data_IF_153470482234
#
_entry.id   IF_153470482234
#
_cell.length_a   1.000
_cell.length_b   1.000
_cell.length_c   1.000
_cell.angle_alpha   90.00
_cell.angle_beta   90.00
_cell.angle_gamma   90.00
#
_symmetry.space_group_name_H-M   'P 1'
#
loop_
_entity.id
_entity.type
_entity.pdbx_description
1 polymer ?
#
# COMPACT_ATOMS: atom_id res chain seq x y z
N UNK A 1 -29.63 -24.31 -19.22
CA UNK A 1 -29.97 -23.93 -17.75
C UNK A 1 -29.37 -24.04 -16.83
N UNK A 2 -28.46 -23.50 -16.74
CA UNK A 2 -27.54 -23.37 -15.51
C UNK A 2 -26.84 -22.02 -14.87
N UNK A 3 -27.45 -20.96 -14.83
CA UNK A 3 -27.40 -19.46 -14.74
C UNK A 3 -28.13 -19.17 -13.60
N UNK A 4 -28.49 -19.92 -12.67
CA UNK A 4 -29.17 -19.23 -11.64
C UNK A 4 -28.75 -19.77 -10.06
N UNK A 5 -27.29 -19.71 -9.88
CA UNK A 5 -26.78 -19.91 -8.40
C UNK A 5 -25.66 -18.59 -8.28
N UNK A 6 -25.86 -17.55 -8.06
CA UNK A 6 -25.40 -16.37 -7.67
C UNK A 6 -25.81 -15.18 -6.68
N UNK A 7 -27.10 -15.45 -6.41
CA UNK A 7 -27.78 -14.65 -5.62
C UNK A 7 -27.65 -14.84 -4.31
N UNK A 8 -27.28 -15.56 -3.73
CA UNK A 8 -27.95 -16.10 -2.44
C UNK A 8 -26.82 -15.92 -1.61
N UNK A 9 -25.94 -15.82 -1.79
CA UNK A 9 -24.58 -15.44 -0.44
C UNK A 9 -24.69 -13.90 -0.62
N UNK A 10 -25.25 -13.17 -0.48
CA UNK A 10 -25.03 -11.56 -0.09
C UNK A 10 -25.97 -11.33 1.46
N UNK A 11 -26.62 -12.43 1.69
CA UNK A 11 -27.30 -11.86 3.17
C UNK A 11 -26.95 -12.14 3.90
N UNK A 12 -25.65 -12.51 4.32
CA UNK A 12 -25.17 -13.37 5.73
C UNK A 12 -23.51 -12.08 6.12
N UNK A 13 -23.43 -11.00 6.17
CA UNK A 13 -22.78 -10.36 6.23
C UNK A 13 -22.74 -9.45 6.88
N UNK A 14 -23.85 -8.58 6.76
CA UNK A 14 -24.48 -7.74 7.77
C UNK A 14 -24.89 -7.56 9.15
N UNK A 15 -24.84 -8.60 9.85
CA UNK A 15 -25.00 -8.50 11.46
C UNK A 15 -24.09 -8.28 12.06
N UNK A 16 -23.02 -7.68 11.90
CA UNK A 16 -21.99 -6.92 13.49
C UNK A 16 -22.09 -5.86 13.44
N UNK A 17 -23.13 -5.94 14.75
CA UNK A 17 -23.43 -5.19 15.55
C UNK A 17 -22.31 -4.74 16.53
N UNK A 18 -21.66 -3.54 16.11
CA UNK A 18 -20.55 -3.12 16.64
C UNK A 18 -21.52 -2.38 18.16
N UNK A 19 -21.48 -3.36 18.77
CA UNK A 19 -21.69 -2.99 20.31
C UNK A 19 -20.57 -3.55 21.24
N UNK A 20 -19.58 -2.66 21.03
CA UNK A 20 -17.86 -2.56 21.88
C UNK A 20 -18.35 -1.11 21.96
N UNK A 21 -18.83 0.01 22.55
CA UNK A 21 -18.25 1.28 22.72
C UNK A 21 -18.50 1.01 24.25
N UNK A 22 -17.56 0.47 24.39
CA UNK A 22 -17.51 0.77 26.07
C UNK A 22 -16.52 2.24 25.89
N UNK A 23 -16.95 3.09 26.90
CA UNK A 23 -16.87 4.36 27.09
C UNK A 23 -15.30 4.55 27.83
N UNK A 24 -14.12 4.03 26.98
CA UNK A 24 -12.37 4.43 26.97
C UNK A 24 -13.04 6.06 26.80
N UNK A 25 -12.87 6.28 27.89
CA UNK A 25 -12.56 7.69 28.27
C UNK A 25 -10.95 8.16 27.02
N UNK A 26 -11.87 8.65 26.20
CA UNK A 26 -10.58 9.01 25.12
C UNK A 26 -9.97 10.36 25.54
N UNK A 27 -8.46 9.71 25.71
CA UNK A 27 -7.60 10.65 26.17
C UNK A 27 -7.62 11.85 24.60
N UNK A 28 -8.12 13.38 25.06
CA UNK A 28 -8.30 14.05 23.91
C UNK A 28 -6.69 14.31 22.91
N UNK A 29 -6.03 13.83 23.39
CA UNK A 29 -4.47 13.82 22.98
C UNK A 29 -4.33 12.45 21.78
N UNK A 30 -5.11 11.95 21.57
CA UNK A 30 -4.96 10.98 20.27
C UNK A 30 -6.45 11.46 19.37
N UNK A 31 -5.73 11.06 18.13
CA UNK A 31 -6.98 11.67 17.13
C UNK A 31 -6.65 10.28 16.51
N UNK A 32 -7.87 9.47 15.95
CA UNK A 32 -8.76 8.87 15.29
C UNK A 32 -9.07 8.76 13.74
N UNK A 33 -8.74 7.97 12.86
CA UNK A 33 -9.54 8.23 11.57
C UNK A 33 -9.06 6.99 10.82
N UNK A 34 -10.27 7.15 9.44
CA UNK A 34 -9.78 5.64 8.80
C UNK A 34 -10.97 5.33 7.87
N UNK A 35 -10.43 4.50 6.74
CA UNK A 35 -11.41 4.66 5.89
C UNK A 35 -11.13 2.84 5.51
N UNK A 36 -12.77 2.10 5.48
CA UNK A 36 -12.51 0.72 4.86
C UNK A 36 -13.65 0.58 3.62
N UNK A 37 -13.13 -0.25 2.69
CA UNK A 37 -13.75 0.09 1.50
C UNK A 37 -13.96 -1.26 0.35
N UNK A 38 -15.37 -1.56 -0.23
CA UNK A 38 -15.13 -2.84 -1.05
C UNK A 38 -15.51 -2.15 -2.10
N UNK A 39 -14.67 -2.41 -2.93
CA UNK A 39 -15.06 -1.99 -4.77
C UNK A 39 -15.51 -3.42 -5.80
N UNK A 40 -16.30 -3.46 -6.79
CA UNK A 40 -17.10 -4.46 -7.26
C UNK A 40 -16.82 -4.42 -8.43
N UNK A 41 -16.40 -5.13 -9.65
CA UNK A 41 -16.69 -4.84 -11.19
C UNK A 41 -17.10 -5.79 -12.00
N UNK A 42 -17.73 -6.15 -12.74
CA UNK A 42 -18.05 -7.10 -13.60
C UNK A 42 -18.16 -6.80 -15.04
N UNK A 43 -17.78 -7.53 -15.70
CA UNK A 43 -17.61 -7.25 -17.38
C UNK A 43 -18.48 -8.58 -17.60
N UNK A 44 -20.35 -8.24 -18.41
CA UNK A 44 -20.86 -9.12 -18.55
C UNK A 44 -21.08 -9.33 -20.02
N UNK A 45 -20.87 -10.42 -21.06
CA UNK A 45 -20.66 -10.28 -22.43
C UNK A 45 -21.73 -11.33 -23.03
N UNK A 46 -22.75 -10.73 -23.75
CA UNK A 46 -23.83 -11.94 -24.32
C UNK A 46 -24.23 -11.39 -25.64
N UNK A 47 -23.52 -12.14 -26.45
CA UNK A 47 -23.81 -11.97 -28.33
C UNK A 47 -22.97 -11.07 -28.80
N UNK A 48 -22.05 -10.45 -27.58
CA UNK A 48 -20.85 -9.63 -27.91
C UNK A 48 -20.10 -9.99 -29.58
N UNK A 49 -20.04 -9.29 -30.47
CA UNK A 49 -19.32 -9.43 -31.96
C UNK A 49 -17.72 -8.89 -31.18
N UNK A 50 -17.49 -8.03 -30.66
CA UNK A 50 -16.13 -6.81 -30.61
C UNK A 50 -15.26 -8.07 -29.85
N UNK A 51 -15.30 -8.68 -29.32
CA UNK A 51 -14.41 -9.49 -28.50
C UNK A 51 -14.58 -8.89 -26.82
N UNK A 52 -13.52 -9.54 -26.08
CA UNK A 52 -13.46 -9.28 -24.69
C UNK A 52 -13.91 -10.83 -23.92
N UNK A 53 -13.88 -10.60 -22.40
CA UNK A 53 -14.15 -11.69 -21.66
C UNK A 53 -15.08 -11.40 -20.50
N UNK A 54 -15.86 -12.21 -20.05
CA UNK A 54 -16.60 -12.24 -18.73
C UNK A 54 -15.26 -11.84 -17.38
N UNK A 55 -15.71 -10.94 -16.69
CA UNK A 55 -14.86 -10.87 -15.96
C UNK A 55 -15.38 -10.47 -14.82
N UNK A 56 -15.58 -10.82 -13.62
CA UNK A 56 -15.83 -10.26 -12.29
C UNK A 56 -14.56 -10.26 -11.13
N UNK A 57 -14.49 -8.84 -10.19
CA UNK A 57 -13.59 -8.92 -9.51
C UNK A 57 -14.22 -7.71 -8.38
N UNK A 58 -12.75 -8.12 -7.59
CA UNK A 58 -13.23 -7.11 -6.33
C UNK A 58 -12.33 -6.61 -5.68
N UNK A 59 -12.67 -5.67 -4.81
CA UNK A 59 -11.14 -5.13 -3.95
C UNK A 59 -11.57 -4.74 -2.71
N UNK A 60 -11.11 -4.93 -1.53
CA UNK A 60 -11.21 -4.72 -0.28
C UNK A 60 -10.29 -3.87 -0.02
N UNK A 61 -10.35 -2.84 0.60
CA UNK A 61 -9.63 -1.75 1.05
C UNK A 61 -9.54 -1.16 2.98
N UNK A 62 -7.90 -1.01 2.94
CA UNK A 62 -8.67 -0.60 4.71
C UNK A 62 -7.43 0.56 5.24
N UNK A 63 -7.62 1.22 5.32
CA UNK A 63 -6.74 2.60 6.41
C UNK A 63 -7.49 3.18 7.50
N UNK A 64 -6.06 3.02 8.20
CA UNK A 64 -6.28 3.28 9.74
C UNK A 64 -5.32 3.99 9.97
N UNK A 65 -5.46 4.93 10.89
CA UNK A 65 -4.58 6.02 11.34
C UNK A 65 -4.58 6.22 12.83
N UNK A 66 -3.65 6.46 13.86
CA UNK A 66 -4.06 7.02 15.12
C UNK A 66 -2.69 7.62 15.70
N UNK A 67 -2.90 9.55 15.23
CA UNK A 67 -2.11 9.62 15.70
C UNK A 67 -2.56 10.71 17.33
N UNK A 68 -1.15 10.60 18.32
CA UNK A 68 -1.10 10.66 19.42
C UNK A 68 -0.38 12.39 19.02
N UNK A 69 -0.77 13.10 20.60
CA UNK A 69 -0.53 14.72 19.88
C UNK A 69 -0.49 15.16 21.60
N UNK A 70 0.33 15.29 22.28
CA UNK A 70 0.02 16.34 23.77
C UNK A 70 1.82 16.49 24.32
N UNK A 71 1.74 17.91 24.83
CA UNK A 71 3.00 18.61 24.98
C UNK A 71 3.93 18.66 23.64
N UNK A 72 5.36 18.46 24.11
CA UNK A 72 6.12 18.16 23.10
C UNK A 72 5.73 16.57 22.24
N UNK A 73 5.14 15.75 22.93
CA UNK A 73 5.17 14.20 22.09
C UNK A 73 4.58 14.64 21.10
N UNK A 74 4.43 13.93 19.81
CA UNK A 74 3.82 13.79 18.40
C UNK A 74 4.19 11.96 18.33
N UNK A 75 3.24 11.27 18.18
CA UNK A 75 3.34 10.12 17.37
C UNK A 75 1.95 9.47 16.57
N UNK A 76 2.49 9.55 15.19
CA UNK A 76 1.36 9.20 14.31
C UNK A 76 2.31 7.76 13.93
N UNK A 77 1.06 6.91 13.45
CA UNK A 77 0.71 5.56 12.91
C UNK A 77 -0.34 5.26 12.32
N UNK A 78 -0.18 4.72 10.90
CA UNK A 78 -0.75 4.14 9.87
C UNK A 78 -0.71 2.78 9.28
N UNK A 79 -1.78 2.04 9.40
CA UNK A 79 -1.87 0.97 8.86
C UNK A 79 -2.83 1.91 6.97
N UNK A 80 -2.51 0.34 6.23
CA UNK A 80 -2.75 0.31 4.75
C UNK A 80 -3.05 -1.08 4.59
N UNK A 81 -4.13 -2.10 4.27
CA UNK A 81 -4.21 -2.97 3.71
C UNK A 81 -5.01 -3.18 2.55
N UNK A 82 -4.50 -3.27 1.00
CA UNK A 82 -5.63 -3.88 -0.01
C UNK A 82 -5.32 -5.46 -0.52
N UNK A 83 -6.51 -5.85 -0.79
CA UNK A 83 -6.64 -7.44 -1.14
C UNK A 83 -7.69 -6.97 -2.17
N UNK A 84 -7.41 -7.63 -3.56
CA UNK A 84 -8.20 -7.53 -4.23
C UNK A 84 -8.06 -8.69 -5.51
N UNK A 85 -9.17 -9.77 -6.59
CA UNK A 85 -9.31 -10.61 -7.29
C UNK A 85 -9.64 -10.27 -8.18
N UNK A 86 -9.27 -10.64 -9.16
CA UNK A 86 -9.98 -10.62 -10.84
C UNK A 86 -10.22 -12.10 -11.04
N UNK A 87 -11.75 -12.66 -11.91
CA UNK A 87 -11.95 -14.15 -11.99
C UNK A 87 -11.91 -13.40 -13.36
N UNK A 88 -11.85 -14.26 -14.32
CA UNK A 88 -12.19 -14.04 -15.83
C UNK A 88 -12.79 -15.58 -16.56
N UNK A 89 -12.89 -15.60 -17.31
CA UNK A 89 -13.19 -17.28 -18.01
C UNK A 89 -12.04 -18.01 -18.45
N UNK A 90 -11.46 -17.23 -19.17
CA UNK A 90 -10.55 -18.19 -19.85
C UNK A 90 -9.00 -17.71 -18.74
N UNK A 91 -8.50 -16.85 -18.05
CA UNK A 91 -7.40 -17.08 -17.87
C UNK A 91 -7.79 -16.97 -15.96
N UNK A 92 -8.80 -17.67 -15.49
CA UNK A 92 -8.83 -18.22 -14.54
C UNK A 92 -9.03 -16.63 -13.39
N UNK A 93 -8.76 -17.31 -11.89
CA UNK A 93 -8.39 -16.03 -10.56
C UNK A 93 -7.19 -15.72 -11.11
N UNK A 94 -6.84 -14.26 -11.01
CA UNK A 94 -5.61 -13.51 -10.93
C UNK A 94 -5.54 -12.18 -9.83
N UNK A 95 -4.56 -11.96 -9.26
CA UNK A 95 -4.56 -11.27 -8.02
C UNK A 95 -4.47 -9.88 -8.63
N UNK A 96 -4.99 -8.82 -8.63
CA UNK A 96 -5.38 -7.50 -8.82
C UNK A 96 -4.43 -6.94 -7.75
N UNK A 97 -4.80 -6.65 -6.53
CA UNK A 97 -4.50 -5.84 -5.17
C UNK A 97 -3.54 -6.43 -4.51
N UNK A 98 -2.74 -6.21 -3.89
CA UNK A 98 -2.15 -6.98 -2.41
C UNK A 98 -1.21 -6.01 -1.58
N UNK A 99 -1.72 -5.69 -0.39
CA UNK A 99 -0.75 -4.58 0.04
C UNK A 99 -1.00 -4.41 1.64
N UNK A 100 0.67 -5.15 2.33
CA UNK A 100 0.48 -4.47 3.69
C UNK A 100 1.12 -3.35 4.14
N UNK A 101 0.75 -2.26 4.59
CA UNK A 101 2.03 -1.20 4.62
C UNK A 101 1.67 -0.56 6.40
N UNK A 102 2.64 -0.96 7.16
CA UNK A 102 2.59 -0.32 8.61
C UNK A 102 3.58 0.91 8.40
N UNK A 103 3.11 1.98 9.01
CA UNK A 103 4.03 3.21 9.18
C UNK A 103 3.76 3.63 10.88
N UNK A 104 5.36 4.29 11.47
CA UNK A 104 5.22 4.35 12.86
C UNK A 104 6.20 5.55 12.57
N UNK A 105 5.83 7.08 13.08
CA UNK A 105 6.73 8.02 13.52
C UNK A 105 6.60 8.86 15.16
N UNK A 106 7.48 8.49 15.65
CA UNK A 106 7.28 9.48 17.06
C UNK A 106 8.70 10.13 16.64
N UNK A 107 8.00 11.42 17.49
CA UNK A 107 8.75 12.44 17.40
C UNK A 107 8.67 13.78 18.77
N UNK A 108 10.01 13.77 19.56
CA UNK A 108 9.93 15.02 20.16
C UNK A 108 10.20 16.25 19.60
N UNK A 109 9.29 17.05 20.73
CA UNK A 109 8.98 18.60 19.59
C UNK A 109 10.39 19.77 20.21
N UNK A 110 10.72 19.95 19.13
CA UNK A 110 12.04 20.81 19.21
C UNK A 110 11.46 22.67 18.99
N UNK A 111 10.66 22.43 17.95
CA UNK A 111 9.75 24.02 17.83
C UNK A 111 8.35 23.31 17.84
N UNK A 112 7.35 24.72 17.48
CA UNK A 112 5.89 24.52 17.31
C UNK A 112 5.82 23.30 15.85
N UNK A 113 7.00 22.98 14.81
CA UNK A 113 6.53 22.44 13.85
C UNK A 113 7.59 21.34 13.21
N UNK A 114 8.69 21.89 14.26
CA UNK A 114 9.68 20.70 14.18
C UNK A 114 9.71 19.22 15.10
N UNK A 115 9.98 18.21 14.88
CA UNK A 115 10.57 17.45 15.83
C UNK A 115 11.77 16.49 15.58
N UNK A 116 12.08 16.10 16.70
CA UNK A 116 13.08 14.99 16.82
C UNK A 116 12.47 14.10 16.62
N UNK A 117 12.80 12.78 15.69
CA UNK A 117 11.85 11.58 15.02
C UNK A 117 13.11 10.58 15.24
N UNK A 118 11.95 9.59 15.27
CA UNK A 118 12.68 7.88 15.12
C UNK A 118 11.39 7.46 14.29
N UNK A 119 11.33 6.67 12.74
CA UNK A 119 10.54 6.03 11.39
C UNK A 119 10.72 4.80 12.01
N UNK A 120 9.58 3.79 11.64
CA UNK A 120 9.76 2.83 11.46
C UNK A 120 8.50 2.41 9.78
N UNK A 121 9.15 1.86 9.15
CA UNK A 121 7.98 1.81 7.90
C UNK A 121 8.21 0.19 7.53
N UNK A 122 6.91 -0.64 7.28
CA UNK A 122 6.80 -1.94 7.47
C UNK A 122 6.34 -2.07 5.99
N UNK A 123 6.52 -2.78 4.59
CA UNK A 123 6.01 -3.22 3.45
C UNK A 123 5.81 -4.29 3.34
N UNK A 124 4.84 -5.17 2.92
CA UNK A 124 4.72 -6.29 2.62
C UNK A 124 3.35 -6.76 1.75
N UNK A 125 3.08 -8.07 1.37
CA UNK A 125 1.80 -8.28 0.72
C UNK A 125 1.42 -9.75 1.26
N UNK A 126 0.31 -10.10 1.43
CA UNK A 126 -0.60 -11.08 2.18
C UNK A 126 -0.16 -12.54 1.23
N UNK A 127 -0.72 -12.42 -0.07
CA UNK A 127 -0.61 -13.84 -0.90
C UNK A 127 0.29 -14.11 -1.87
N UNK A 128 0.84 -14.87 -2.37
CA UNK A 128 1.41 -15.45 -3.34
C UNK A 128 1.07 -14.62 -4.95
N UNK A 129 2.08 -14.47 -5.45
CA UNK A 129 1.92 -13.64 -6.46
C UNK A 129 2.51 -14.75 -8.01
N UNK A 130 2.25 -14.43 -8.40
CA UNK A 130 2.54 -15.34 -10.05
C UNK A 130 2.80 -14.28 -11.37
N UNK A 131 3.65 -14.60 -11.66
CA UNK A 131 3.39 -14.02 -13.39
C UNK A 131 2.80 -14.60 -14.30
N UNK A 132 1.56 -14.33 -14.67
CA UNK A 132 0.49 -15.09 -15.27
C UNK A 132 0.33 -14.95 -16.77
N UNK A 133 1.66 -14.15 -17.13
CA UNK A 133 2.02 -14.61 -18.54
C UNK A 133 2.81 -15.89 -19.18
N UNK A 134 3.51 -16.46 -17.76
CA UNK A 134 4.30 -17.90 -17.99
C UNK A 134 3.23 -19.22 -17.56
N UNK A 135 3.04 -20.47 -19.04
CA UNK A 135 2.60 -21.21 -18.27
C UNK A 135 3.35 -22.32 -18.41
N UNK A 136 3.71 -23.53 -17.18
CA UNK A 136 3.01 -22.95 -15.99
C UNK A 136 3.34 -21.58 -15.32
N UNK A 137 2.68 -20.86 -14.50
CA UNK A 137 2.39 -19.92 -13.93
C UNK A 137 3.63 -19.84 -13.42
N UNK A 138 4.64 -18.53 -13.80
CA UNK A 138 6.06 -18.78 -12.24
C UNK A 138 5.93 -17.93 -10.96
N UNK A 139 5.85 -18.37 -9.89
CA UNK A 139 5.85 -18.03 -8.75
C UNK A 139 6.52 -16.47 -9.01
N UNK A 140 6.27 -15.68 -8.29
CA UNK A 140 7.24 -14.32 -7.96
C UNK A 140 7.11 -13.37 -7.18
N UNK A 141 6.28 -14.16 -5.97
CA UNK A 141 6.68 -13.04 -4.54
C UNK A 141 5.22 -14.00 -3.81
N UNK A 142 5.26 -13.63 -2.25
CA UNK A 142 4.41 -13.91 -1.07
C UNK A 142 4.58 -13.12 -0.34
N UNK A 143 3.80 -13.29 1.17
CA UNK A 143 4.46 -12.72 1.94
C UNK A 143 5.98 -12.68 2.88
N UNK A 144 5.93 -11.06 3.16
CA UNK A 144 7.34 -11.39 3.65
C UNK A 144 8.54 -11.98 2.37
N UNK A 145 8.52 -11.64 1.13
CA UNK A 145 8.75 -12.06 -0.35
C UNK A 145 8.41 -11.33 -1.17
N UNK A 146 8.93 -9.86 -1.07
CA UNK A 146 10.03 -9.03 -0.35
C UNK A 146 8.67 -8.55 0.99
N UNK A 147 9.59 -8.59 1.81
CA UNK A 147 9.08 -7.39 3.30
C UNK A 147 9.98 -6.68 3.34
N UNK A 148 9.70 -5.44 3.21
CA UNK A 148 10.73 -4.09 3.48
C UNK A 148 10.06 -3.60 4.57
N UNK A 149 11.12 -3.21 5.56
CA UNK A 149 11.55 -2.54 7.18
C UNK A 149 12.54 -1.61 6.89
N UNK A 150 11.93 -0.61 6.76
CA UNK A 150 12.83 1.17 7.27
C UNK A 150 12.85 1.18 8.31
N UNK A 151 13.79 1.79 9.35
CA UNK A 151 14.26 2.37 10.46
C UNK A 151 14.54 3.29 10.43
N UNK A 152 14.74 4.64 10.86
CA UNK A 152 15.33 5.90 10.60
C UNK A 152 15.45 6.90 12.44
N UNK A 153 16.54 7.30 11.66
CA UNK A 153 16.69 8.74 12.87
C UNK A 153 16.93 10.17 12.20
N UNK A 154 15.88 10.96 12.32
CA UNK A 154 16.18 12.33 11.99
C UNK A 154 15.11 13.65 12.34
N UNK A 155 14.46 14.21 11.75
CA UNK A 155 13.57 15.14 12.22
C UNK A 155 12.48 15.14 11.28
N UNK A 156 11.41 15.25 12.01
CA UNK A 156 9.56 15.43 11.35
C UNK A 156 9.51 16.85 11.29
N UNK A 157 9.10 17.77 9.93
CA UNK A 157 8.06 18.76 10.02
C UNK A 157 7.07 18.67 9.64
N UNK A 158 6.17 19.53 10.62
CA UNK A 158 4.44 18.97 10.94
C UNK A 158 3.97 20.89 10.98
N UNK A 159 4.18 21.56 9.50
CA UNK A 159 4.07 22.75 10.23
C UNK A 159 2.08 22.88 9.62
N UNK A 160 1.07 22.20 9.05
CA UNK A 160 -0.48 22.04 9.17
C UNK A 160 -0.93 20.56 9.03
N UNK A 161 -1.42 20.51 9.26
CA UNK A 161 -2.36 19.17 9.86
C UNK A 161 -2.47 18.61 8.67
N UNK A 162 -2.54 19.04 7.37
CA UNK A 162 -2.56 18.23 5.92
C UNK A 162 -1.14 18.17 5.49
N UNK A 163 0.17 18.47 6.20
CA UNK A 163 1.50 18.13 5.46
C UNK A 163 2.59 17.48 6.20
N UNK A 164 3.25 16.50 6.25
CA UNK A 164 4.03 15.80 7.08
C UNK A 164 5.56 15.49 5.67
N UNK A 165 6.55 16.08 6.66
CA UNK A 165 7.59 15.60 6.06
C UNK A 165 8.86 14.96 6.83
N UNK A 166 9.28 13.81 6.74
CA UNK A 166 10.24 13.49 8.00
C UNK A 166 11.54 12.87 7.08
N UNK A 167 12.60 13.39 7.33
CA UNK A 167 13.57 13.26 6.83
C UNK A 167 14.96 12.80 8.32
N UNK A 168 15.17 11.31 7.73
CA UNK A 168 16.02 10.32 8.49
C UNK A 168 17.61 10.27 7.87
N UNK A 169 18.53 11.04 8.49
CA UNK A 169 19.68 11.21 7.35
C UNK A 169 20.40 9.93 8.20
N UNK A 170 20.12 9.51 9.01
CA UNK A 170 20.34 8.04 9.45
C UNK A 170 19.06 6.55 9.54
N UNK A 171 19.03 5.95 8.15
CA UNK A 171 18.30 5.12 8.15
C UNK A 171 18.88 3.83 7.90
N UNK A 172 18.52 2.75 8.14
CA UNK A 172 18.40 1.18 8.05
C UNK A 172 17.52 0.69 7.22
N UNK A 173 17.23 0.08 5.66
CA UNK A 173 16.85 -0.56 4.96
C UNK A 173 17.03 -1.62 5.19
N UNK A 174 15.99 -2.99 5.54
CA UNK A 174 16.05 -4.30 5.37
C UNK A 174 15.04 -5.01 4.44
N UNK A 175 15.58 -5.64 2.98
CA UNK A 175 14.65 -6.23 2.31
C UNK A 175 14.49 -7.83 2.72
N UNK A 176 13.64 -8.40 2.94
CA UNK A 176 13.46 -9.16 3.80
C UNK A 176 12.77 -10.43 2.23
N UNK A 177 13.56 -11.86 2.23
CA UNK A 177 13.12 -12.98 1.34
C UNK A 177 12.81 -14.10 2.05
N UNK A 178 11.66 -14.33 2.30
CA UNK A 178 10.87 -15.61 3.29
C UNK A 178 11.61 -16.82 2.41
N UNK A 179 10.77 -17.04 1.06
CA UNK A 179 11.15 -17.64 -0.06
C UNK A 179 12.26 -18.06 -0.28
N UNK A 180 12.59 -19.49 -0.10
CA UNK A 180 13.88 -20.47 -0.43
C UNK A 180 14.02 -19.93 -1.72
N UNK A 181 12.59 -19.73 -2.72
CA UNK A 181 12.87 -20.10 -4.39
C UNK A 181 13.60 -18.69 -4.88
N UNK A 182 12.85 -17.98 -4.22
CA UNK A 182 12.86 -16.28 -4.49
C UNK A 182 14.45 -16.09 -3.89
N UNK A 183 14.96 -16.40 -3.06
CA UNK A 183 16.08 -16.15 -2.43
C UNK A 183 17.05 -16.74 -3.13
N UNK A 184 17.15 -18.26 -3.60
CA UNK A 184 17.86 -19.11 -4.55
C UNK A 184 18.19 -17.80 -6.00
N UNK A 185 17.12 -17.32 -6.14
CA UNK A 185 17.37 -16.51 -7.34
C UNK A 185 17.64 -15.11 -7.40
N UNK A 186 17.78 -15.09 -6.37
CA UNK A 186 18.58 -13.77 -5.89
C UNK A 186 17.43 -12.31 -6.28
N UNK A 187 16.13 -12.98 -5.66
CA UNK A 187 15.17 -11.71 -6.30
C UNK A 187 15.56 -10.52 -5.40
N UNK A 188 14.60 -9.74 -5.83
CA UNK A 188 14.36 -8.60 -5.05
C UNK A 188 16.21 -7.56 -4.48
N UNK A 189 16.94 -8.11 -5.03
CA UNK A 189 18.28 -7.70 -4.40
C UNK A 189 18.65 -8.39 -3.31
N UNK A 190 18.71 -9.61 -2.69
CA UNK A 190 19.25 -10.03 -1.92
C UNK A 190 20.31 -10.93 -2.86
N UNK A 191 21.60 -11.45 -2.15
CA UNK A 191 22.58 -12.53 -2.88
C UNK A 191 21.70 -13.94 -3.14
N UNK A 192 21.78 -14.88 -4.27
CA UNK A 192 21.52 -16.24 -4.04
C UNK A 192 21.55 -16.63 -3.17
N UNK A 193 20.52 -17.76 -2.23
CA UNK A 193 20.25 -17.87 -1.24
C UNK A 193 20.37 -16.70 -0.25
N UNK A 194 20.39 -16.06 -0.20
CA UNK A 194 20.19 -15.18 0.97
C UNK A 194 18.82 -14.53 1.04
N UNK A 195 18.22 -14.43 2.52
CA UNK A 195 17.57 -14.02 2.83
C UNK A 195 17.20 -12.41 3.23
N UNK A 196 18.13 -11.70 3.47
CA UNK A 196 17.98 -10.37 4.17
C UNK A 196 19.15 -9.56 2.71
N UNK A 197 18.96 -8.62 2.45
CA UNK A 197 19.40 -7.29 1.88
C UNK A 197 19.69 -6.15 2.71
N UNK A 198 20.92 -5.68 3.08
CA UNK A 198 20.39 -4.42 4.46
C UNK A 198 21.30 -3.33 4.04
N UNK A 199 20.74 -2.64 3.94
CA UNK A 199 21.38 -0.93 3.28
C UNK A 199 21.54 0.11 4.95
N UNK A 200 22.30 0.67 4.01
CA UNK A 200 22.12 1.80 5.59
C UNK A 200 22.62 3.28 4.64
N UNK A 201 21.38 4.32 4.81
CA UNK A 201 20.86 5.44 3.93
C UNK A 201 20.16 6.97 4.74
N UNK A 202 20.16 7.55 3.69
CA UNK A 202 19.28 8.42 4.07
C UNK A 202 17.48 8.35 3.32
N UNK A 203 16.55 8.63 4.10
CA UNK A 203 15.12 8.56 3.97
C UNK A 203 14.62 9.55 3.86
N UNK A 204 13.56 10.40 2.94
CA UNK A 204 12.90 11.37 2.94
C UNK A 204 11.42 10.71 2.95
N UNK A 205 10.91 10.90 3.77
CA UNK A 205 9.09 10.98 3.12
C UNK A 205 7.95 11.90 3.57
N UNK A 206 7.31 12.42 2.74
CA UNK A 206 6.58 13.06 2.81
C UNK A 206 4.78 12.79 2.39
N UNK A 207 4.07 13.19 3.31
CA UNK A 207 3.03 12.54 3.08
C UNK A 207 1.85 14.33 3.12
N UNK A 208 1.18 13.97 2.10
CA UNK A 208 0.09 15.22 1.91
C UNK A 208 -1.56 15.13 2.00
N UNK A 209 -2.42 14.63 3.27
CA UNK A 209 -3.91 14.55 3.26
C UNK A 209 -4.75 15.85 3.43
N UNK A 210 -5.19 16.42 2.01
CA UNK A 210 -5.81 17.68 1.91
C UNK A 210 -7.21 17.11 0.96
N UNK A 211 -8.11 17.55 1.58
CA UNK A 211 -9.43 18.14 2.07
C UNK A 211 -9.68 19.20 0.59
N UNK A 212 -9.35 18.88 -0.81
CA UNK A 212 -9.24 20.42 -1.96
C UNK A 212 -10.55 20.99 -2.35
N UNK A 213 -11.38 19.64 -2.00
CA UNK A 213 -13.41 19.85 -2.54
C UNK A 213 -13.96 19.11 -1.98
N UNK A 214 -14.67 19.61 -1.38
CA UNK A 214 -16.11 19.04 -0.22
C UNK A 214 -16.25 17.61 -1.24
N UNK A 215 -16.09 16.75 -0.13
CA UNK A 215 -16.05 15.36 -0.48
C UNK A 215 -14.73 14.60 -1.11
N UNK A 216 -14.18 15.27 -1.84
CA UNK A 216 -12.95 15.16 -2.31
C UNK A 216 -11.58 15.16 -1.35
N UNK A 217 -10.83 14.22 -0.78
CA UNK A 217 -9.75 14.31 -0.61
C UNK A 217 -8.27 13.47 -0.80
N UNK A 218 -7.37 14.37 -1.36
CA UNK A 218 -6.28 13.86 -1.75
C UNK A 218 -5.40 13.25 -0.81
N UNK A 219 -4.42 12.04 -1.48
CA UNK A 219 -3.84 11.45 -0.33
C UNK A 219 -2.73 11.23 -0.88
N UNK A 220 -1.59 11.65 -0.51
CA UNK A 220 0.04 11.77 -1.72
C UNK A 220 0.98 11.19 -0.33
N UNK A 221 1.72 10.17 -0.86
CA UNK A 221 3.00 9.30 0.08
C UNK A 221 4.35 9.59 -0.78
N UNK A 222 5.51 10.29 -0.81
CA UNK A 222 6.43 10.47 -1.58
C UNK A 222 7.12 9.60 -0.31
N UNK A 223 8.11 8.32 -0.89
CA UNK A 223 9.04 8.00 -0.02
C UNK A 223 10.31 7.34 -0.98
N UNK A 224 11.09 8.23 -0.41
CA UNK A 224 12.74 8.82 -0.81
C UNK A 224 14.20 7.68 -0.46
N UNK A 225 14.50 7.02 -0.98
CA UNK A 225 15.59 6.45 -0.46
C UNK A 225 16.99 6.79 -0.72
N UNK A 226 18.25 6.44 -0.23
CA UNK A 226 19.69 6.79 -1.18
C UNK A 226 20.53 5.68 -0.05
N UNK A 227 20.97 5.08 -0.65
CA UNK A 227 21.79 3.96 0.25
C UNK A 227 23.75 4.72 0.29
N UNK A 228 23.74 5.18 1.20
CA UNK A 228 25.21 5.86 1.22
C UNK A 228 26.17 4.59 0.76
N UNK A 229 26.02 3.32 1.52
CA UNK A 229 27.22 2.23 1.08
C UNK A 229 27.34 1.94 -0.71
N UNK A 230 26.03 1.94 -1.27
CA UNK A 230 26.37 1.94 -2.29
C UNK A 230 25.36 2.96 -3.66
N UNK A 231 26.36 3.36 -4.52
CA UNK A 231 25.71 4.17 -5.29
C UNK A 231 24.72 5.22 -4.71
N UNK A 232 25.15 6.05 -3.45
CA UNK A 232 24.57 7.10 -3.28
C UNK A 232 23.52 8.21 -4.21
N UNK A 233 23.82 8.37 -5.45
CA UNK A 233 23.49 9.00 -6.80
C UNK A 233 22.21 8.49 -7.09
N UNK A 234 21.68 7.54 -6.74
CA UNK A 234 20.32 6.40 -7.19
C UNK A 234 19.86 6.39 -5.97
N UNK A 235 18.43 7.72 -6.64
CA UNK A 235 17.46 7.15 -5.52
C UNK A 235 16.19 6.46 -5.68
N UNK A 236 15.74 5.39 -4.52
CA UNK A 236 14.89 5.04 -4.84
C UNK A 236 13.62 5.65 -4.55
N UNK A 237 12.95 5.36 -5.35
CA UNK A 237 11.42 6.29 -5.13
C UNK A 237 9.90 5.40 -5.32
N UNK A 238 9.45 5.94 -4.13
CA UNK A 238 8.14 4.79 -4.04
C UNK A 238 6.98 6.15 -4.06
N UNK A 239 6.12 6.58 -4.42
CA UNK A 239 5.14 7.48 -4.55
C UNK A 239 3.62 6.64 -4.84
N UNK A 240 2.83 6.91 -4.11
CA UNK A 240 1.59 6.55 -3.75
C UNK A 240 0.40 7.75 -3.92
N UNK A 241 -0.18 7.69 -4.54
CA UNK A 241 -1.50 8.84 -4.41
C UNK A 241 -2.79 8.12 -4.66
N UNK A 242 -3.52 8.84 -3.83
CA UNK A 242 -5.29 8.37 -3.57
C UNK A 242 -6.00 9.64 -3.75
N UNK A 243 -6.85 9.50 -4.78
CA UNK A 243 -8.36 10.21 -4.90
C UNK A 243 -9.42 9.64 -4.69
N UNK A 244 -9.80 10.53 -3.44
CA UNK A 244 -11.03 9.62 -2.74
C UNK A 244 -12.48 10.73 -3.04
N UNK A 245 -13.45 10.30 -3.76
CA UNK A 245 -14.62 10.80 -4.21
C UNK A 245 -16.03 10.69 -3.20
N UNK A 246 -16.18 11.03 -2.02
CA UNK A 246 -17.47 10.47 -1.33
C UNK A 246 -18.37 11.07 -1.90
N UNK A 247 -19.75 10.08 -2.75
CA UNK A 247 -20.74 10.75 -3.76
C UNK A 247 -22.06 10.58 -2.16
N UNK A 248 -21.51 9.89 -1.23
CA UNK A 248 -22.57 9.78 0.09
C UNK A 248 -21.83 9.30 1.06
N UNK A 249 -22.97 8.85 2.20
CA UNK A 249 -22.53 7.96 3.15
C UNK A 249 -21.71 6.74 2.97
N UNK A 250 -22.81 6.28 2.42
CA UNK A 250 -22.33 4.46 1.51
C UNK A 250 -21.28 4.43 0.50
N UNK A 251 -21.11 5.32 -0.74
CA UNK A 251 -20.82 4.93 -2.01
C UNK A 251 -19.90 6.00 -2.37
N UNK A 252 -18.46 5.61 -2.71
CA UNK A 252 -17.36 6.42 -3.23
C UNK A 252 -16.94 5.81 -4.38
N UNK A 253 -16.50 7.24 -5.13
CA UNK A 253 -15.20 6.65 -5.93
C UNK A 253 -13.52 7.09 -5.94
N UNK A 254 -12.82 6.37 -5.90
CA UNK A 254 -11.53 6.26 -5.45
C UNK A 254 -10.23 6.36 -7.15
N UNK A 255 -9.64 6.43 -6.74
CA UNK A 255 -8.37 6.25 -8.30
C UNK A 255 -6.71 6.59 -7.43
N UNK A 256 -6.16 5.60 -7.43
CA UNK A 256 -5.31 5.24 -6.68
C UNK A 256 -4.04 5.01 -7.60
N UNK A 257 -2.64 5.15 -7.64
CA UNK A 257 -1.60 5.10 -8.65
C UNK A 257 -0.38 4.98 -7.55
N UNK A 258 0.47 3.87 -7.95
CA UNK A 258 1.48 3.51 -7.16
C UNK A 258 2.38 3.99 -8.19
N UNK A 259 3.88 4.26 -8.29
CA UNK A 259 5.17 4.63 -8.79
C UNK A 259 6.13 4.13 -7.91
N UNK A 260 6.56 2.95 -8.73
CA UNK A 260 7.97 2.88 -7.49
C UNK A 260 9.27 2.51 -8.62
N UNK A 261 10.26 3.19 -8.25
CA UNK A 261 11.41 2.84 -9.36
C UNK A 261 12.31 2.35 -7.99
N UNK A 262 13.79 1.22 -8.65
CA UNK A 262 13.71 0.86 -7.36
C UNK A 262 15.68 0.48 -8.68
N UNK A 263 16.54 0.60 -8.07
CA UNK A 263 17.75 0.21 -8.24
C UNK A 263 17.98 -1.09 -8.24
N UNK A 264 17.72 -1.68 -6.97
CA UNK A 264 18.51 -2.82 -7.14
C UNK A 264 17.25 -3.95 -7.28
N UNK A 265 15.96 -3.85 -7.74
CA UNK A 265 15.38 -4.20 -8.23
C UNK A 265 14.82 -4.32 -9.94
N UNK A 266 15.59 -5.45 -10.13
CA UNK A 266 15.90 -5.55 -11.95
C UNK A 266 14.69 -6.19 -12.34
N UNK A 267 13.91 -5.87 -13.27
CA UNK A 267 12.69 -6.38 -14.15
C UNK A 267 12.98 -6.50 -15.54
N UNK A 268 12.99 -8.14 -15.93
CA UNK A 268 12.55 -8.53 -17.39
C UNK A 268 12.16 -7.89 -18.28
N UNK A 269 12.79 -6.96 -19.40
CA UNK A 269 11.76 -6.37 -20.28
C UNK A 269 11.62 -7.26 -21.36
N UNK A 270 11.01 -6.42 -22.30
CA UNK A 270 10.12 -7.16 -24.15
C UNK A 270 11.53 -8.00 -24.52
N UNK A 271 12.72 -7.37 -24.35
CA UNK A 271 13.83 -7.94 -24.99
C UNK A 271 14.70 -9.28 -24.51
N UNK A 272 14.09 -9.52 -23.44
CA UNK A 272 15.03 -10.32 -22.52
C UNK A 272 16.39 -9.55 -21.10
N UNK A 273 16.35 -8.47 -21.88
CA UNK A 273 17.12 -8.12 -21.19
C UNK A 273 17.03 -7.48 -19.54
N UNK A 274 17.52 -7.55 -18.72
CA UNK A 274 17.27 -7.10 -17.06
C UNK A 274 17.72 -5.61 -16.59
N UNK A 275 16.88 -5.16 -15.29
CA UNK A 275 17.74 -3.45 -15.36
C UNK A 275 16.16 -3.06 -14.72
N UNK A 276 16.98 -2.01 -13.93
CA UNK A 276 15.67 -1.25 -12.69
C UNK A 276 14.79 -0.50 -13.81
N UNK A 277 13.98 -0.38 -13.87
CA UNK A 277 12.59 0.22 -14.46
C UNK A 277 11.29 0.64 -13.91
N UNK A 278 10.90 1.95 -14.20
CA UNK A 278 9.60 2.52 -13.36
C UNK A 278 8.50 1.50 -13.38
N UNK A 279 8.23 1.18 -11.92
CA UNK A 279 6.82 0.78 -12.37
C UNK A 279 5.60 1.47 -11.85
N UNK A 280 4.80 1.00 -12.30
CA UNK A 280 3.41 1.91 -12.45
C UNK A 280 2.01 1.26 -12.06
N UNK A 281 1.25 1.28 -11.64
CA UNK A 281 -0.13 0.76 -11.46
C UNK A 281 -0.91 2.00 -10.69
N UNK A 282 -2.10 2.01 -11.74
CA UNK A 282 -3.92 2.62 -11.49
C UNK A 282 -4.26 1.68 -11.35
N UNK A 283 -5.42 2.32 -10.43
CA UNK A 283 -6.52 1.40 -10.02
C UNK A 283 -8.17 2.50 -10.05
N UNK A 284 -8.79 2.45 -10.75
CA UNK A 284 -10.10 3.49 -10.63
C UNK A 284 -11.33 1.85 -9.55
N UNK A 285 -11.58 2.28 -8.41
CA UNK A 285 -12.78 1.71 -7.58
C UNK A 285 -13.95 2.46 -7.64
N UNK A 286 -14.96 1.71 -7.82
CA UNK A 286 -16.36 2.09 -7.34
C UNK A 286 -16.95 1.36 -6.47
N UNK A 287 -17.48 1.45 -5.02
CA UNK A 287 -17.68 1.10 -4.72
C UNK A 287 -18.56 1.31 -3.39
N UNK A 288 -18.49 0.49 -2.34
CA UNK A 288 -19.14 1.22 -1.04
C UNK A 288 -17.59 1.08 -0.16
N UNK A 289 -17.82 2.32 0.85
CA UNK A 289 -16.96 2.92 1.63
C UNK A 289 -17.75 3.42 2.82
N UNK A 290 -16.99 3.33 3.93
CA UNK A 290 -17.41 3.70 5.49
C UNK A 290 -15.73 4.56 5.76
N UNK A 291 -16.26 5.36 6.36
CA UNK A 291 -14.94 6.59 6.97
C UNK A 291 -15.40 6.74 8.41
N UNK A 292 -14.38 6.40 9.15
CA UNK A 292 -14.80 6.48 10.52
C UNK A 292 -13.64 7.03 11.72
#
# INVERSE_FOLDING_TARGET
>A
MKNLIFISAFTFLFNWTATAAGHISRDSSWTYGGNGGLNLSQVSLNNWASGGENAVGFDVLLNYSADYKKNKHLWQNRIEMAYGLNQTETSGTKKTNDKLYFSSTYGYGMTKSLYLSALLNFNTQFAKGYDYKTEPRTYISRFMSPGYLTTGLGSTWNPKNWITATFSAISWRGTFVSSKILSDEGSFGVDPGEHLFSEMGGNLKVEVKYEFLKNMTIYSRVDLFSNYLEDPQNVDVRWDVQLNMTVNKWFSANISTNLIYDNDTKIVQKDGSKGPRLQFKESLGVGFQVTF
#
